data_IF_479051100155
#
_entry.id   IF_479051100155
#
_cell.length_a   1.000
_cell.length_b   1.000
_cell.length_c   1.000
_cell.angle_alpha   90.00
_cell.angle_beta   90.00
_cell.angle_gamma   90.00
#
_symmetry.space_group_name_H-M   'P 1'
#
loop_
_entity.id
_entity.type
_entity.pdbx_description
1 polymer ?
#
# COMPACT_ATOMS: atom_id res chain seq x y z
N UNK A 1 -28.18 -30.54 -5.77
CA UNK A 1 -29.00 -29.92 -4.14
C UNK A 1 -30.44 -30.58 -4.25
N UNK A 2 -30.97 -31.41 -3.02
CA UNK A 2 -32.25 -32.63 -3.15
C UNK A 2 -32.88 -31.13 -2.67
N UNK A 3 -34.29 -30.91 -2.36
CA UNK A 3 -35.26 -30.27 -2.28
C UNK A 3 -34.88 -29.64 -0.56
N UNK A 4 -34.68 -30.78 0.17
CA UNK A 4 -34.25 -30.30 1.21
C UNK A 4 -33.17 -28.71 1.98
N UNK A 5 -32.37 -29.55 1.02
CA UNK A 5 -30.64 -28.22 1.23
C UNK A 5 -31.04 -26.99 0.72
N UNK A 6 -32.02 -26.86 -0.15
CA UNK A 6 -32.44 -25.76 -0.75
C UNK A 6 -33.48 -24.90 0.16
N UNK A 7 -34.23 -25.60 0.69
CA UNK A 7 -35.19 -25.05 1.77
C UNK A 7 -34.51 -24.64 3.07
N UNK A 8 -33.03 -25.35 3.73
CA UNK A 8 -32.52 -24.89 4.93
C UNK A 8 -31.33 -24.00 4.42
N UNK A 9 -30.95 -23.91 3.04
CA UNK A 9 -30.08 -22.94 2.74
C UNK A 9 -30.54 -21.09 3.08
N UNK A 10 -32.03 -21.63 3.06
CA UNK A 10 -32.71 -20.26 2.80
C UNK A 10 -33.50 -19.74 3.87
N UNK A 11 -33.67 -20.52 5.05
CA UNK A 11 -33.85 -20.64 6.20
C UNK A 11 -33.47 -18.91 7.02
N UNK A 12 -32.35 -18.31 6.65
CA UNK A 12 -32.13 -17.34 7.04
C UNK A 12 -32.64 -16.08 6.59
N UNK A 13 -33.07 -16.62 5.01
CA UNK A 13 -33.46 -15.20 4.45
C UNK A 13 -35.19 -14.98 4.69
N UNK A 14 -36.20 -16.45 5.20
CA UNK A 14 -37.53 -16.35 5.54
C UNK A 14 -38.05 -15.86 6.53
N UNK A 15 -36.72 -15.48 7.96
CA UNK A 15 -37.09 -14.89 9.59
C UNK A 15 -36.90 -13.52 9.12
N UNK A 16 -36.06 -12.70 7.93
CA UNK A 16 -35.91 -10.96 8.07
C UNK A 16 -38.07 -10.43 7.94
N UNK A 17 -37.99 -9.43 8.99
CA UNK A 17 -39.42 -9.56 9.14
C UNK A 17 -40.36 -8.10 7.91
N UNK A 18 -39.47 -7.73 7.21
CA UNK A 18 -39.18 -6.32 6.96
C UNK A 18 -39.55 -6.33 4.75
N UNK A 19 -38.67 -7.82 4.35
CA UNK A 19 -38.77 -7.69 3.06
C UNK A 19 -38.83 -8.93 2.38
N UNK A 20 -40.21 -9.08 2.56
CA UNK A 20 -40.79 -9.79 1.14
C UNK A 20 -39.98 -9.79 -0.23
N UNK A 21 -39.29 -10.54 -0.72
CA UNK A 21 -38.88 -10.69 -1.60
C UNK A 21 -39.69 -10.90 -2.94
N UNK A 22 -39.33 -9.81 -4.17
CA UNK A 22 -39.82 -9.88 -5.50
C UNK A 22 -40.28 -11.18 -6.18
N UNK A 23 -41.52 -11.68 -6.30
CA UNK A 23 -41.59 -12.71 -6.68
C UNK A 23 -40.95 -13.65 -8.20
N UNK A 24 -40.24 -12.32 -8.80
CA UNK A 24 -39.54 -12.76 -9.81
C UNK A 24 -38.04 -13.10 -9.43
N UNK A 25 -37.60 -12.44 -8.35
CA UNK A 25 -36.16 -12.82 -7.74
C UNK A 25 -36.20 -14.40 -7.19
N UNK A 26 -37.33 -14.96 -6.73
CA UNK A 26 -37.35 -16.23 -6.33
C UNK A 26 -37.83 -17.48 -7.49
N UNK A 27 -38.15 -16.99 -8.73
CA UNK A 27 -38.29 -17.73 -9.55
C UNK A 27 -36.64 -17.43 -10.67
N UNK A 28 -36.25 -16.40 -10.75
CA UNK A 28 -34.75 -16.29 -11.11
C UNK A 28 -33.45 -17.24 -10.50
N UNK A 29 -33.79 -17.21 -9.00
CA UNK A 29 -33.06 -18.08 -8.13
C UNK A 29 -32.70 -19.52 -8.72
N UNK A 30 -34.22 -19.90 -8.61
CA UNK A 30 -34.83 -21.29 -8.68
C UNK A 30 -34.34 -21.57 -9.86
N UNK A 31 -34.23 -20.86 -11.20
CA UNK A 31 -34.07 -21.18 -12.78
C UNK A 31 -32.46 -21.50 -12.58
N UNK A 32 -31.48 -20.48 -11.83
CA UNK A 32 -30.02 -20.69 -12.06
C UNK A 32 -29.44 -21.35 -11.40
N UNK A 33 -30.64 -21.77 -10.15
CA UNK A 33 -29.61 -23.65 -9.20
C UNK A 33 -30.39 -24.99 -9.84
N UNK A 34 -31.69 -25.06 -10.67
CA UNK A 34 -31.77 -25.99 -10.79
C UNK A 34 -31.35 -26.04 -12.50
N UNK A 35 -30.84 -24.94 -13.72
CA UNK A 35 -30.79 -25.11 -14.79
C UNK A 35 -28.98 -25.66 -15.21
N UNK A 36 -28.65 -25.66 -13.72
CA UNK A 36 -26.49 -26.52 -13.69
C UNK A 36 -26.72 -27.80 -14.29
N UNK A 37 -27.26 -28.53 -15.44
CA UNK A 37 -27.19 -29.68 -15.57
C UNK A 37 -27.09 -29.79 -17.31
N UNK A 38 -26.15 -29.80 -17.90
CA UNK A 38 -25.82 -30.42 -19.26
C UNK A 38 -24.28 -31.01 -19.77
N UNK A 39 -24.36 -32.06 -20.19
CA UNK A 39 -23.62 -33.24 -20.64
C UNK A 39 -22.42 -32.24 -21.36
N UNK A 40 -21.02 -34.13 -20.62
CA UNK A 40 -19.70 -33.64 -20.92
C UNK A 40 -19.75 -34.41 -22.63
N UNK A 41 -18.90 -32.77 -23.61
CA UNK A 41 -18.62 -32.90 -24.83
C UNK A 41 -16.90 -32.37 -24.84
N UNK A 42 -16.22 -33.38 -25.36
CA UNK A 42 -14.70 -33.48 -25.10
C UNK A 42 -14.25 -31.96 -25.94
N UNK A 43 -13.33 -30.74 -25.46
CA UNK A 43 -12.05 -30.28 -25.54
C UNK A 43 -11.61 -30.28 -24.74
N UNK A 44 -9.74 -30.12 -25.33
CA UNK A 44 -8.81 -29.99 -24.63
C UNK A 44 -8.37 -28.19 -24.84
N UNK A 45 -8.59 -27.22 -23.63
CA UNK A 45 -7.25 -26.83 -23.16
C UNK A 45 -8.13 -25.62 -22.19
N UNK A 46 -7.33 -25.78 -21.25
CA UNK A 46 -6.87 -24.39 -20.02
C UNK A 46 -8.01 -23.58 -19.73
N UNK A 47 -8.28 -23.76 -18.72
CA UNK A 47 -9.38 -22.51 -17.40
C UNK A 47 -9.56 -23.06 -16.06
N UNK A 48 -8.43 -22.17 -15.64
CA UNK A 48 -8.74 -20.58 -14.79
C UNK A 48 -10.05 -20.39 -14.64
N UNK A 49 -10.26 -19.63 -13.61
CA UNK A 49 -11.52 -18.90 -13.15
C UNK A 49 -12.47 -19.34 -12.36
N UNK A 50 -12.92 -19.41 -10.98
CA UNK A 50 -14.18 -18.06 -10.77
C UNK A 50 -13.72 -18.05 -9.60
N UNK A 51 -13.66 -16.60 -9.79
CA UNK A 51 -14.30 -15.26 -8.53
C UNK A 51 -14.77 -14.08 -8.88
N UNK A 52 -14.66 -14.06 -10.40
CA UNK A 52 -15.59 -12.84 -10.46
C UNK A 52 -16.28 -12.13 -10.80
N UNK A 53 -17.56 -13.50 -9.81
CA UNK A 53 -19.10 -13.12 -9.36
C UNK A 53 -19.04 -12.26 -7.77
N UNK A 54 -17.97 -12.40 -7.20
CA UNK A 54 -18.03 -12.38 -6.15
C UNK A 54 -18.36 -10.70 -5.70
N UNK A 55 -16.84 -9.87 -6.26
CA UNK A 55 -16.64 -8.27 -6.85
C UNK A 55 -17.92 -7.62 -7.07
N UNK A 56 -18.89 -8.12 -8.44
CA UNK A 56 -20.23 -7.59 -8.82
C UNK A 56 -20.98 -7.61 -8.18
N UNK A 57 -21.00 -8.21 -7.05
CA UNK A 57 -22.61 -7.88 -6.03
C UNK A 57 -22.24 -6.95 -5.06
N UNK A 58 -21.14 -6.21 -4.99
CA UNK A 58 -20.45 -4.95 -3.68
C UNK A 58 -21.13 -3.64 -4.59
N UNK A 59 -20.44 -3.68 -6.04
CA UNK A 59 -21.22 -2.55 -6.81
C UNK A 59 -22.91 -2.29 -6.91
N UNK A 60 -23.32 -3.07 -6.66
CA UNK A 60 -25.00 -2.42 -7.09
C UNK A 60 -25.74 -1.87 -5.78
N UNK A 61 -24.75 -2.23 -4.38
CA UNK A 61 -25.46 -1.89 -3.03
C UNK A 61 -25.01 -0.04 -3.22
N UNK A 62 -24.64 0.49 -3.73
CA UNK A 62 -24.13 1.66 -3.42
C UNK A 62 -24.77 2.56 -4.44
N UNK A 63 -25.78 3.13 -4.86
CA UNK A 63 -26.29 3.60 -5.96
C UNK A 63 -27.80 3.78 -5.56
N UNK A 64 -28.58 3.43 -4.34
CA UNK A 64 -29.68 3.69 -3.58
C UNK A 64 -29.07 4.29 -2.36
N UNK A 65 -28.63 5.80 -1.90
CA UNK A 65 -28.34 5.94 -0.36
C UNK A 65 -28.31 7.34 -0.43
N UNK A 66 -28.37 8.34 -1.59
CA UNK A 66 -28.04 9.91 -1.38
C UNK A 66 -29.35 10.75 -2.27
N UNK A 67 -30.44 10.85 -1.44
CA UNK A 67 -31.15 12.10 -1.89
C UNK A 67 -32.65 10.63 -0.66
N UNK A 68 -32.82 11.97 0.17
CA UNK A 68 -33.91 12.03 1.36
C UNK A 68 -33.65 12.45 2.66
N UNK A 69 -33.95 13.24 3.08
CA UNK A 69 -33.63 14.16 4.33
C UNK A 69 -32.98 15.17 4.26
N UNK A 70 -33.61 16.81 4.37
CA UNK A 70 -34.43 17.29 5.63
C UNK A 70 -35.36 18.17 4.52
N UNK A 71 -36.61 18.27 4.56
CA UNK A 71 -37.35 19.30 4.23
C UNK A 71 -38.53 19.02 5.42
N UNK A 72 -39.24 20.73 5.84
CA UNK A 72 -40.14 20.40 6.64
C UNK A 72 -40.39 20.71 8.17
N UNK A 73 -39.70 21.81 9.15
CA UNK A 73 -40.69 21.82 9.52
C UNK A 73 -40.96 23.47 9.68
N UNK A 74 -41.95 24.35 8.96
CA UNK A 74 -42.66 25.43 9.27
C UNK A 74 -44.07 25.24 9.72
N UNK A 75 -44.61 25.43 11.07
CA UNK A 75 -44.88 26.78 11.31
C UNK A 75 -45.92 26.01 12.62
N UNK A 76 -46.34 27.23 13.49
CA UNK A 76 -46.77 28.38 13.80
C UNK A 76 -46.31 28.90 15.35
N UNK A 77 -46.12 30.30 15.96
CA UNK A 77 -47.27 31.05 16.76
C UNK A 77 -46.62 32.12 17.39
N UNK A 78 -47.30 33.76 16.17
CA UNK A 78 -46.55 35.17 16.79
C UNK A 78 -47.11 35.60 17.90
N UNK A 79 -46.22 36.17 18.36
CA UNK A 79 -46.24 37.73 18.84
C UNK A 79 -44.59 38.12 18.63
N UNK A 80 -44.74 39.83 18.69
CA UNK A 80 -43.74 41.08 18.36
C UNK A 80 -43.99 41.72 19.62
N UNK A 81 -43.21 42.68 19.91
CA UNK A 81 -41.54 42.83 19.92
C UNK A 81 -40.44 42.83 21.20
N UNK A 82 -39.41 42.70 21.46
CA UNK A 82 -38.42 43.61 22.06
C UNK A 82 -37.63 42.81 23.22
N UNK A 83 -36.44 43.52 22.16
CA UNK A 83 -34.78 43.40 22.91
C UNK A 83 -34.78 42.28 23.00
N UNK A 84 -33.64 41.07 22.22
CA UNK A 84 -32.66 40.63 22.93
C UNK A 84 -31.33 40.17 21.75
N UNK A 85 -30.41 40.67 22.10
CA UNK A 85 -29.08 39.81 21.90
C UNK A 85 -28.89 39.05 20.13
N UNK A 86 -27.69 39.94 19.35
CA UNK A 86 -27.52 39.35 18.39
C UNK A 86 -26.71 38.10 18.92
N UNK A 87 -27.48 37.22 17.84
CA UNK A 87 -27.36 35.56 17.57
C UNK A 87 -25.69 35.50 17.44
N UNK A 88 -24.71 34.71 18.04
CA UNK A 88 -23.64 34.33 18.07
C UNK A 88 -23.14 34.01 16.51
N UNK A 89 -22.19 34.36 15.84
CA UNK A 89 -21.64 33.92 14.76
C UNK A 89 -21.47 32.35 15.16
N UNK A 90 -21.90 31.00 14.32
CA UNK A 90 -21.74 30.07 14.58
C UNK A 90 -20.24 30.13 13.75
N UNK A 91 -19.06 29.83 14.48
CA UNK A 91 -17.56 29.23 13.78
C UNK A 91 -17.56 28.55 12.96
N UNK A 92 -17.67 28.69 11.79
CA UNK A 92 -17.91 27.58 10.66
C UNK A 92 -16.51 27.13 10.11
N UNK A 93 -15.54 27.28 11.00
CA UNK A 93 -14.20 26.86 11.06
C UNK A 93 -12.97 25.51 11.46
N UNK A 94 -14.67 24.62 11.98
CA UNK A 94 -13.98 23.30 12.05
C UNK A 94 -14.05 22.15 11.45
N UNK A 95 -13.13 21.98 10.43
CA UNK A 95 -12.63 20.52 9.97
C UNK A 95 -13.30 19.03 10.39
N UNK A 96 -13.95 18.85 9.90
CA UNK A 96 -14.43 17.27 10.27
C UNK A 96 -13.44 15.98 10.16
N UNK A 97 -13.20 15.75 11.64
CA UNK A 97 -12.53 14.67 11.27
C UNK A 97 -12.81 13.43 11.13
N UNK A 98 -11.39 12.75 11.09
CA UNK A 98 -12.21 11.05 10.03
C UNK A 98 -11.59 10.04 10.81
N UNK A 99 -12.35 9.06 10.89
CA UNK A 99 -12.86 7.87 11.83
C UNK A 99 -11.47 6.72 11.43
N UNK A 100 -10.69 6.03 12.27
CA UNK A 100 -10.19 5.04 11.49
C UNK A 100 -11.14 4.35 10.19
N UNK A 101 -12.38 4.03 10.77
CA UNK A 101 -13.02 2.94 10.21
C UNK A 101 -13.21 3.96 8.44
N UNK A 102 -13.96 4.98 8.49
CA UNK A 102 -13.89 6.11 7.27
C UNK A 102 -12.43 6.20 6.30
N UNK A 103 -11.50 6.03 7.33
CA UNK A 103 -9.86 6.28 6.58
C UNK A 103 -9.71 4.97 5.96
N UNK A 104 -10.30 3.23 6.35
CA UNK A 104 -9.94 2.19 6.24
C UNK A 104 -10.57 2.14 4.69
N UNK A 105 -12.00 2.44 4.92
CA UNK A 105 -12.91 2.68 3.54
C UNK A 105 -12.49 3.83 2.48
N UNK A 106 -11.74 5.24 3.15
CA UNK A 106 -11.13 5.99 2.59
C UNK A 106 -9.98 5.13 1.34
N UNK A 107 -9.16 4.19 2.06
CA UNK A 107 -7.80 3.78 1.53
C UNK A 107 -8.43 2.69 0.53
N UNK A 108 -8.87 1.74 0.95
CA UNK A 108 -10.07 0.62 0.04
C UNK A 108 -10.26 1.41 -1.04
N UNK A 109 -10.87 2.31 -1.43
CA UNK A 109 -11.55 2.97 -1.50
C UNK A 109 -10.93 3.75 -3.06
N UNK A 110 -9.63 4.32 -2.53
CA UNK A 110 -8.66 4.63 -3.39
C UNK A 110 -7.95 3.48 -4.14
N UNK A 111 -7.49 2.75 -3.68
CA UNK A 111 -6.97 1.04 -4.37
C UNK A 111 -8.19 1.02 -5.42
N UNK A 112 -9.25 0.91 -5.33
CA UNK A 112 -10.05 0.83 -6.07
C UNK A 112 -10.08 1.43 -7.15
N UNK A 113 -10.38 3.22 -6.78
CA UNK A 113 -10.34 4.05 -8.32
C UNK A 113 -8.81 3.67 -9.21
N UNK A 114 -7.63 3.64 -8.07
CA UNK A 114 -6.42 3.26 -8.94
C UNK A 114 -6.71 2.16 -10.14
N UNK A 115 -7.02 0.71 -9.65
CA UNK A 115 -7.09 0.10 -10.17
C UNK A 115 -8.47 -0.20 -11.48
N UNK A 116 -9.16 0.83 -11.19
CA UNK A 116 -9.97 1.00 -12.14
C UNK A 116 -9.14 1.81 -13.54
N UNK A 117 -8.21 2.90 -12.97
CA UNK A 117 -7.43 3.54 -14.30
C UNK A 117 -6.77 2.99 -14.69
N UNK A 118 -6.02 2.17 -14.26
CA UNK A 118 -4.49 1.14 -14.44
C UNK A 118 -5.52 -0.03 -15.42
N UNK A 119 -6.36 -0.64 -15.20
CA UNK A 119 -7.05 -1.25 -15.94
C UNK A 119 -8.16 -1.01 -17.23
N UNK A 120 -8.17 0.26 -17.43
CA UNK A 120 -8.40 0.74 -18.90
C UNK A 120 -9.94 1.54 -18.16
N UNK A 121 -10.23 1.58 -17.33
CA UNK A 121 -11.87 2.21 -17.31
C UNK A 121 -13.01 0.91 -16.53
N UNK A 122 -14.29 1.86 -16.62
CA UNK A 122 -15.13 0.67 -16.23
C UNK A 122 -15.49 -0.89 -16.73
N UNK A 123 -16.27 -1.42 -16.75
CA UNK A 123 -16.30 -3.05 -17.26
C UNK A 123 -15.92 -3.03 -19.04
N UNK A 124 -16.14 -1.65 -19.72
CA UNK A 124 -15.80 -2.14 -21.07
C UNK A 124 -14.70 -1.22 -21.44
N UNK A 125 -13.53 -2.36 -21.60
CA UNK A 125 -12.49 -1.50 -22.01
C UNK A 125 -12.44 -1.20 -23.27
N UNK A 126 -11.80 -0.17 -24.45
CA UNK A 126 -11.81 0.00 -25.26
C UNK A 126 -11.30 -0.59 -26.38
N UNK A 127 -11.60 -1.03 -27.47
CA UNK A 127 -10.87 -1.74 -28.89
C UNK A 127 -9.10 -1.50 -29.06
N UNK A 128 -8.68 -2.59 -28.65
CA UNK A 128 -7.36 -2.58 -28.71
C UNK A 128 -6.74 -2.00 -30.49
N UNK A 129 -5.21 -1.53 -29.75
CA UNK A 129 -4.69 -1.06 -31.52
C UNK A 129 -3.58 -1.31 -30.95
N UNK A 130 -2.66 -1.38 -32.46
CA UNK A 130 -0.94 -1.22 -32.40
C UNK A 130 -0.20 0.47 -32.68
N UNK A 131 0.45 0.66 -31.81
CA UNK A 131 1.38 2.05 -32.00
C UNK A 131 3.15 1.58 -31.91
N UNK A 132 3.42 1.83 -32.55
CA UNK A 132 5.30 1.58 -32.55
C UNK A 132 5.20 0.65 -31.88
N UNK A 133 4.54 -0.30 -32.49
CA UNK A 133 4.66 -2.32 -32.63
C UNK A 133 4.77 -2.41 -30.45
N UNK A 134 3.58 -1.43 -30.00
CA UNK A 134 3.34 -1.71 -28.58
C UNK A 134 1.55 -1.93 -29.12
N UNK A 135 1.20 -3.18 -28.29
CA UNK A 135 -0.43 -2.74 -28.03
C UNK A 135 -0.87 -1.96 -27.31
N UNK A 136 -1.77 -1.18 -27.99
CA UNK A 136 -2.53 -0.44 -26.79
C UNK A 136 -4.27 -0.88 -27.05
N UNK A 137 -4.79 0.01 -25.78
CA UNK A 137 -6.67 -0.17 -26.06
C UNK A 137 -6.84 1.38 -25.47
N UNK A 138 -7.54 1.39 -25.98
CA UNK A 138 -8.47 2.74 -25.43
C UNK A 138 -9.21 2.77 -24.61
N UNK A 139 -8.90 3.79 -23.64
CA UNK A 139 -9.42 4.33 -22.50
C UNK A 139 -11.09 3.69 -22.45
N UNK A 140 -11.77 3.29 -21.40
CA UNK A 140 -13.33 2.88 -21.58
C UNK A 140 -13.68 4.62 -21.56
N UNK A 141 -15.52 4.36 -21.91
CA UNK A 141 -16.47 5.63 -22.08
C UNK A 141 -16.01 7.10 -21.05
N UNK A 142 -16.18 6.21 -19.74
CA UNK A 142 -15.36 7.00 -18.17
C UNK A 142 -14.62 7.90 -18.44
N UNK A 143 -13.40 7.19 -19.46
CA UNK A 143 -12.15 7.89 -19.26
C UNK A 143 -11.71 8.47 -20.97
N UNK A 144 -11.97 8.88 -21.44
CA UNK A 144 -12.05 9.68 -22.62
C UNK A 144 -11.04 10.81 -22.85
N UNK A 145 -10.44 11.85 -21.55
CA UNK A 145 -9.81 12.41 -21.42
C UNK A 145 -8.59 12.58 -20.17
N UNK A 146 -7.73 13.53 -20.37
CA UNK A 146 -6.92 13.63 -19.21
C UNK A 146 -7.65 14.66 -17.99
N UNK A 147 -8.69 14.92 -17.60
CA UNK A 147 -9.48 15.38 -17.17
C UNK A 147 -10.36 14.80 -16.89
N UNK A 148 -10.90 13.50 -17.10
CA UNK A 148 -12.08 12.64 -16.37
C UNK A 148 -11.11 11.45 -15.68
N UNK A 149 -9.78 11.30 -15.85
CA UNK A 149 -9.21 10.30 -15.12
C UNK A 149 -8.49 11.40 -14.12
N UNK A 150 -8.47 12.21 -14.07
CA UNK A 150 -7.32 13.44 -12.90
C UNK A 150 -9.06 13.43 -12.00
N UNK A 151 -9.91 13.77 -12.62
CA UNK A 151 -11.16 14.22 -11.57
C UNK A 151 -11.82 12.55 -10.97
N UNK A 152 -11.47 11.96 -11.61
CA UNK A 152 -12.13 10.53 -11.05
C UNK A 152 -10.73 10.16 -9.85
N UNK A 153 -9.80 10.00 -10.07
CA UNK A 153 -8.56 9.91 -9.09
C UNK A 153 -8.48 10.66 -8.12
N UNK A 154 -8.87 12.08 -7.98
CA UNK A 154 -9.14 12.86 -7.31
C UNK A 154 -10.18 13.18 -6.46
N UNK A 155 -11.19 12.12 -6.45
CA UNK A 155 -11.87 11.79 -5.37
C UNK A 155 -11.58 11.48 -4.32
N UNK A 156 -10.67 10.36 -4.16
CA UNK A 156 -9.96 9.70 -3.38
C UNK A 156 -8.52 10.11 -3.12
N UNK A 157 -7.71 10.58 -4.09
CA UNK A 157 -6.77 11.17 -3.76
C UNK A 157 -6.39 12.29 -3.78
N UNK A 158 -4.77 13.03 -3.58
CA UNK A 158 -4.82 14.42 -3.18
C UNK A 158 -4.90 14.89 -4.97
N UNK A 159 -4.59 15.99 -5.00
CA UNK A 159 -4.13 16.60 -6.65
C UNK A 159 -2.82 16.10 -6.94
N UNK A 160 -2.11 16.49 -6.17
CA UNK A 160 -0.72 16.13 -6.64
C UNK A 160 -0.17 14.55 -6.97
N UNK A 161 -0.94 13.47 -5.71
CA UNK A 161 -1.40 12.32 -5.90
C UNK A 161 -1.55 11.65 -7.19
N UNK A 162 -2.77 12.25 -6.96
CA UNK A 162 -3.89 11.47 -8.64
C UNK A 162 -3.00 12.34 -9.77
N UNK A 163 -2.00 13.48 -10.10
CA UNK A 163 -1.37 13.64 -11.28
C UNK A 163 -0.44 12.64 -11.27
N UNK A 164 0.46 12.36 -10.13
CA UNK A 164 1.52 11.49 -9.91
C UNK A 164 1.38 9.81 -10.87
N UNK A 165 0.57 9.36 -10.30
CA UNK A 165 -0.73 8.66 -10.65
C UNK A 165 -1.06 8.43 -12.40
N UNK A 166 -1.12 9.39 -12.53
CA UNK A 166 -1.46 9.75 -14.37
C UNK A 166 -0.53 9.87 -15.18
N UNK A 167 0.78 10.69 -14.20
CA UNK A 167 1.78 10.92 -15.06
C UNK A 167 2.35 9.30 -15.47
N UNK A 168 2.57 8.22 -14.66
CA UNK A 168 3.15 7.14 -14.66
C UNK A 168 2.79 6.21 -15.80
N UNK A 169 1.40 6.17 -15.80
CA UNK A 169 1.05 5.64 -17.35
C UNK A 169 1.25 6.30 -18.62
N UNK A 170 1.74 5.56 -19.29
CA UNK A 170 2.72 5.79 -20.96
C UNK A 170 0.98 5.84 -21.96
N UNK A 171 -0.17 7.28 -21.01
CA UNK A 171 -1.41 7.49 -22.05
C UNK A 171 -0.71 7.93 -23.63
N UNK A 172 -1.38 7.87 -24.46
CA UNK A 172 -1.67 8.30 -25.66
C UNK A 172 -2.83 8.81 -25.56
N UNK A 173 -2.63 10.06 -26.73
CA UNK A 173 -4.38 10.54 -27.08
C UNK A 173 -4.32 10.15 -28.53
N UNK A 174 -5.24 9.55 -28.90
CA UNK A 174 -5.36 8.82 -30.51
C UNK A 174 -6.67 9.21 -31.12
N UNK A 175 -6.70 10.04 -31.73
CA UNK A 175 -8.48 10.27 -32.65
C UNK A 175 -9.41 10.81 -31.35
N UNK A 176 -8.64 12.00 -30.39
CA UNK A 176 -9.11 12.56 -29.70
C UNK A 176 -9.83 11.87 -28.42
N UNK A 177 -9.52 10.57 -28.25
CA UNK A 177 -9.31 9.71 -27.01
C UNK A 177 -8.09 9.16 -27.05
N UNK A 178 -8.32 9.07 -24.82
CA UNK A 178 -6.75 8.34 -24.80
C UNK A 178 -7.16 7.13 -24.47
N UNK A 179 -5.61 6.46 -24.96
CA UNK A 179 -5.55 5.24 -24.99
C UNK A 179 -4.05 4.76 -23.64
N UNK A 180 -3.83 3.59 -23.64
CA UNK A 180 -2.89 3.12 -22.66
C UNK A 180 -2.25 2.05 -23.05
N UNK A 181 -1.43 1.56 -22.69
CA UNK A 181 -0.79 0.08 -23.22
C UNK A 181 -1.92 -0.94 -22.64
N UNK A 182 -2.17 -2.33 -24.03
CA UNK A 182 -2.53 -3.06 -23.14
C UNK A 182 -2.33 -4.29 -22.14
N UNK A 183 -2.06 -3.71 -20.70
CA UNK A 183 -1.65 -4.64 -19.88
C UNK A 183 -2.47 -4.37 -18.60
N UNK A 184 -3.04 -5.16 -18.07
CA UNK A 184 -4.05 -5.53 -16.94
C UNK A 184 -3.14 -5.95 -15.53
N UNK A 185 -3.65 -5.04 -14.62
CA UNK A 185 -2.81 -4.98 -13.41
C UNK A 185 -3.75 -5.95 -12.65
N UNK A 186 -3.07 -6.80 -12.32
CA UNK A 186 -3.94 -7.96 -10.82
C UNK A 186 -3.42 -7.64 -9.61
N UNK A 187 -4.09 -7.66 -8.06
CA UNK A 187 -3.51 -7.25 -7.24
C UNK A 187 -3.50 -8.37 -6.46
N UNK A 188 -2.66 -9.01 -5.43
CA UNK A 188 -2.65 -10.04 -4.55
C UNK A 188 -3.46 -9.18 -2.95
N UNK A 189 -3.07 -7.95 -3.04
CA UNK A 189 -3.21 -6.98 -1.60
C UNK A 189 -4.66 -6.96 -1.53
N UNK A 190 -5.14 -7.01 -0.03
CA UNK A 190 -6.73 -6.88 0.27
C UNK A 190 -6.77 -5.82 0.57
N UNK A 191 -7.07 -4.62 0.05
CA UNK A 191 -6.94 -3.43 0.66
C UNK A 191 -8.36 -2.86 0.90
N UNK A 192 -9.14 -3.63 1.07
CA UNK A 192 -10.44 -3.14 1.29
C UNK A 192 -10.79 -3.96 2.69
N UNK A 193 -9.85 -4.79 3.35
CA UNK A 193 -9.92 -5.91 4.31
C UNK A 193 -8.80 -5.28 5.18
N UNK A 194 -8.35 -4.04 5.19
CA UNK A 194 -6.95 -3.68 5.86
C UNK A 194 -7.25 -2.99 7.23
N UNK A 195 -6.77 -3.07 7.95
CA UNK A 195 -6.88 -2.63 9.57
C UNK A 195 -5.80 -1.49 10.08
N UNK A 196 -6.31 -0.54 10.55
CA UNK A 196 -5.47 0.57 10.84
C UNK A 196 -4.75 0.13 12.49
N UNK A 197 -3.28 0.00 12.08
CA UNK A 197 -2.76 -0.01 13.69
C UNK A 197 -2.42 1.17 14.49
N UNK A 198 -2.22 1.98 13.95
CA UNK A 198 -1.88 3.80 14.26
C UNK A 198 -2.59 4.80 13.74
N UNK A 199 -3.09 5.47 14.56
CA UNK A 199 -3.88 6.56 13.96
C UNK A 199 -3.33 7.69 14.61
N UNK A 200 -2.72 8.73 14.37
CA UNK A 200 -1.87 9.95 14.85
C UNK A 200 -2.22 11.10 14.11
N UNK A 201 -2.80 12.22 15.10
CA UNK A 201 -3.30 13.52 14.26
C UNK A 201 -1.54 14.42 13.66
N UNK A 202 -1.92 14.70 12.63
CA UNK A 202 -0.79 15.78 12.55
C UNK A 202 -1.30 17.07 12.23
N UNK A 203 -1.80 18.15 12.73
CA UNK A 203 -2.33 19.10 12.51
C UNK A 203 -3.84 18.94 12.30
N UNK A 204 -4.14 20.48 11.60
CA UNK A 204 -5.73 19.89 11.29
C UNK A 204 -6.21 19.59 10.35
N UNK A 205 -5.05 19.34 9.63
CA UNK A 205 -5.75 18.88 7.66
C UNK A 205 -4.53 17.65 7.46
N UNK A 206 -3.93 16.92 8.27
CA UNK A 206 -3.63 15.89 8.08
C UNK A 206 -3.30 14.57 8.79
N UNK A 207 -3.92 13.79 8.42
CA UNK A 207 -3.16 12.10 9.51
C UNK A 207 -2.38 11.30 9.22
N UNK A 208 -1.87 10.96 9.75
CA UNK A 208 -0.45 9.93 9.67
C UNK A 208 -1.21 8.04 9.84
N UNK A 209 -0.73 7.55 9.42
CA UNK A 209 -1.66 6.06 9.56
C UNK A 209 -0.45 4.68 9.26
N UNK A 210 -0.68 4.07 10.13
CA UNK A 210 0.15 2.57 9.99
C UNK A 210 -1.24 1.44 9.59
N UNK A 211 -0.94 1.21 8.22
CA UNK A 211 -2.06 0.59 7.74
C UNK A 211 -1.57 -0.85 7.20
N UNK A 212 -2.45 -1.58 7.77
CA UNK A 212 -2.11 -3.27 7.77
C UNK A 212 -2.89 -4.22 6.47
N UNK A 213 -2.18 -4.66 5.57
CA UNK A 213 -2.93 -4.89 4.41
C UNK A 213 -2.35 -6.20 4.19
N UNK A 214 -3.41 -7.26 4.49
CA UNK A 214 -3.18 -8.86 3.98
C UNK A 214 -2.58 -9.20 2.71
N UNK A 215 -2.38 -10.01 2.33
CA UNK A 215 -1.67 -10.85 1.35
C UNK A 215 -2.93 -11.85 1.08
N UNK A 216 -3.75 -12.04 -0.18
CA UNK A 216 -4.75 -12.57 -0.53
C UNK A 216 -4.17 -14.76 -0.49
N UNK A 217 -5.04 -15.62 0.18
CA UNK A 217 -4.43 -16.45 -0.13
C UNK A 217 -3.32 -16.77 1.27
N UNK A 218 -2.87 -15.99 1.77
CA UNK A 218 -1.40 -15.60 2.84
C UNK A 218 -2.05 -15.59 4.18
N UNK A 219 -1.35 -15.73 5.20
CA UNK A 219 -1.24 -15.03 6.65
C UNK A 219 -0.11 -14.33 6.71
N UNK A 220 0.47 -13.95 5.61
CA UNK A 220 1.55 -12.69 5.45
C UNK A 220 0.64 -11.70 5.54
N UNK A 221 0.94 -10.11 6.16
CA UNK A 221 0.82 -9.15 5.80
C UNK A 221 1.81 -7.86 5.41
N UNK A 222 1.64 -6.39 5.10
CA UNK A 222 2.63 -5.80 5.03
C UNK A 222 2.28 -4.65 6.02
N UNK A 223 2.82 -3.93 6.42
CA UNK A 223 2.51 -2.49 7.15
C UNK A 223 2.64 -1.44 6.12
N UNK A 224 2.35 -0.26 6.19
CA UNK A 224 2.75 0.74 5.27
C UNK A 224 2.09 1.89 6.09
N UNK A 225 3.22 2.84 5.97
CA UNK A 225 2.86 4.18 6.42
C UNK A 225 2.09 4.87 5.46
N UNK A 226 0.52 5.40 5.50
CA UNK A 226 0.17 6.31 4.96
C UNK A 226 -0.42 7.66 5.38
N UNK A 227 -0.65 8.51 4.87
CA UNK A 227 -0.94 9.78 4.80
C UNK A 227 -2.16 10.88 4.16
N UNK A 228 -3.40 10.80 4.96
CA UNK A 228 -4.69 11.61 4.85
C UNK A 228 -4.30 13.23 5.02
N UNK A 229 -4.92 13.82 3.99
CA UNK A 229 -5.05 15.44 4.33
C UNK A 229 -6.33 15.71 3.71
N UNK A 230 -6.68 16.67 3.92
CA UNK A 230 -8.37 17.34 3.72
C UNK A 230 -7.80 18.46 3.12
N UNK A 231 -8.61 18.21 1.52
CA UNK A 231 -9.16 19.02 0.28
C UNK A 231 -9.94 19.11 0.34
N UNK A 232 -11.11 19.69 0.55
CA UNK A 232 -12.29 19.68 -0.09
C UNK A 232 -12.90 18.34 0.42
N UNK A 233 -12.37 17.86 1.69
CA UNK A 233 -12.74 16.17 1.91
C UNK A 233 -11.51 15.49 2.12
N UNK A 234 -11.50 14.65 2.94
CA UNK A 234 -9.99 13.83 3.39
C UNK A 234 -9.53 13.03 1.90
N UNK A 235 -8.32 12.76 1.54
CA UNK A 235 -7.96 12.57 0.68
C UNK A 235 -6.66 11.74 0.52
N UNK A 236 -6.56 10.33 0.20
CA UNK A 236 -5.02 9.64 0.47
C UNK A 236 -3.98 10.90 -0.23
N UNK A 237 -3.13 11.15 0.32
CA UNK A 237 -1.59 11.76 -0.35
C UNK A 237 -0.35 10.97 -0.22
N UNK A 238 -0.47 9.45 -0.70
CA UNK A 238 0.51 8.81 -0.93
C UNK A 238 0.02 8.14 -1.97
N UNK A 239 1.23 7.81 -3.05
CA UNK A 239 0.97 7.03 -3.84
C UNK A 239 1.22 5.22 -3.45
N UNK A 240 0.10 4.71 -3.50
CA UNK A 240 0.04 3.43 -2.90
C UNK A 240 1.60 2.20 -3.64
N UNK A 241 1.97 1.53 -2.76
CA UNK A 241 3.01 0.71 -3.12
C UNK A 241 2.95 0.12 -4.61
N UNK A 242 2.40 0.06 -5.61
CA UNK A 242 1.76 -0.54 -7.04
C UNK A 242 2.37 0.20 -7.86
N UNK A 243 2.96 -0.59 -9.34
CA UNK A 243 3.32 0.42 -10.00
C UNK A 243 2.48 0.08 -11.48
N UNK A 244 2.58 1.44 -12.77
CA UNK A 244 1.97 0.81 -13.95
C UNK A 244 2.85 0.22 -14.56
N UNK A 245 2.60 -1.22 -14.82
CA UNK A 245 3.55 -2.00 -15.53
C UNK A 245 4.20 -3.45 -14.46
N UNK A 246 4.27 -3.17 -12.91
CA UNK A 246 4.32 -4.68 -12.17
C UNK A 246 3.07 -5.31 -12.19
N UNK A 247 3.41 -5.97 -12.71
CA UNK A 247 2.49 -7.30 -12.41
C UNK A 247 2.27 -7.60 -11.30
N UNK A 248 1.39 -7.65 -10.54
CA UNK A 248 1.30 -8.19 -9.07
C UNK A 248 1.57 -9.47 -8.96
N UNK A 249 2.62 -10.23 -8.98
CA UNK A 249 3.74 -11.27 -9.00
C UNK A 249 4.05 -10.41 -7.74
N UNK A 250 3.60 -11.19 -6.82
CA UNK A 250 4.34 -11.12 -5.56
C UNK A 250 5.93 -11.62 -6.05
N UNK A 251 7.19 -10.66 -5.51
CA UNK A 251 8.08 -10.84 -6.73
C UNK A 251 8.69 -11.81 -6.10
N UNK A 252 8.41 -13.51 -6.85
CA UNK A 252 9.44 -14.37 -7.57
C UNK A 252 10.40 -13.83 -8.01
N UNK A 253 11.05 -13.41 -7.58
CA UNK A 253 12.36 -13.66 -7.70
C UNK A 253 12.94 -13.47 -9.23
N UNK A 254 12.53 -12.58 -9.81
CA UNK A 254 12.97 -12.59 -11.56
C UNK A 254 13.45 -11.10 -11.97
N UNK A 255 13.64 -9.65 -11.15
CA UNK A 255 14.86 -8.88 -12.21
C UNK A 255 16.15 -9.18 -12.40
N UNK A 256 16.78 -9.92 -13.65
CA UNK A 256 17.86 -10.15 -14.26
C UNK A 256 18.37 -8.61 -14.64
N UNK A 257 18.82 -8.13 -13.60
CA UNK A 257 19.83 -7.33 -13.58
C UNK A 257 20.83 -7.64 -12.31
N UNK A 258 21.88 -8.49 -13.47
CA UNK A 258 22.63 -9.48 -12.67
C UNK A 258 22.87 -8.56 -10.91
N UNK A 259 21.84 -8.88 -9.93
CA UNK A 259 22.03 -8.53 -8.50
C UNK A 259 23.36 -9.12 -8.40
N UNK A 260 24.53 -8.46 -7.92
CA UNK A 260 25.65 -8.23 -7.68
C UNK A 260 25.52 -9.34 -6.65
N UNK A 261 25.93 -10.28 -6.45
CA UNK A 261 26.02 -11.20 -5.10
C UNK A 261 26.12 -10.59 -3.81
N UNK A 262 25.37 -9.91 -3.04
CA UNK A 262 25.42 -9.34 -1.83
C UNK A 262 27.02 -9.89 -1.13
N UNK A 263 28.33 -9.22 -1.61
CA UNK A 263 29.93 -9.83 -1.49
C UNK A 263 30.25 -8.96 -0.86
N UNK A 264 31.62 -9.04 0.14
CA UNK A 264 31.95 -8.15 0.29
C UNK A 264 33.57 -7.79 -0.35
N UNK A 265 33.97 -7.21 -1.33
CA UNK A 265 35.27 -7.02 -1.78
C UNK A 265 36.55 -7.76 -0.86
N UNK A 266 37.83 -7.94 -1.26
CA UNK A 266 38.64 -8.94 -0.92
C UNK A 266 38.99 -7.78 0.74
N UNK A 267 39.18 -6.29 0.10
CA UNK A 267 39.67 -5.62 1.40
C UNK A 267 38.41 -5.65 2.42
N UNK A 268 37.38 -5.56 2.00
CA UNK A 268 36.40 -5.18 3.37
C UNK A 268 36.11 -6.83 4.39
N UNK A 269 36.82 -7.67 3.38
CA UNK A 269 36.55 -9.25 3.79
C UNK A 269 37.85 -9.08 5.14
N UNK A 270 38.62 -8.70 4.50
CA UNK A 270 39.98 -8.70 5.20
C UNK A 270 39.75 -7.77 6.99
N UNK A 271 39.11 -6.59 6.38
CA UNK A 271 38.72 -5.49 7.67
C UNK A 271 37.99 -6.43 8.20
N UNK A 272 36.88 -7.18 7.94
CA UNK A 272 35.63 -7.89 8.78
C UNK A 272 36.17 -8.87 9.59
N UNK A 273 37.25 -9.65 9.38
CA UNK A 273 37.91 -10.94 9.86
C UNK A 273 38.98 -10.22 11.12
N UNK A 274 38.97 -8.87 10.91
CA UNK A 274 39.90 -8.76 12.10
C UNK A 274 39.30 -8.30 13.15
N UNK A 275 38.01 -7.48 12.55
CA UNK A 275 37.54 -6.81 13.70
C UNK A 275 36.47 -7.57 14.40
N UNK A 276 36.18 -8.77 13.43
CA UNK A 276 34.77 -10.08 14.26
C UNK A 276 36.10 -10.67 14.93
N UNK A 277 37.42 -10.90 15.12
CA UNK A 277 38.19 -11.42 16.00
C UNK A 277 38.43 -11.00 17.16
N UNK A 278 38.23 -9.56 17.63
CA UNK A 278 38.25 -8.55 18.70
C UNK A 278 37.81 -7.58 18.67
N UNK A 279 36.57 -7.15 17.82
CA UNK A 279 35.78 -5.78 17.92
C UNK A 279 36.18 -4.70 18.13
N UNK A 280 37.18 -4.71 17.73
CA UNK A 280 37.71 -3.32 18.12
C UNK A 280 37.79 -2.42 16.62
N UNK A 281 36.90 -1.46 16.41
CA UNK A 281 36.53 -0.28 15.64
C UNK A 281 37.59 0.32 15.17
N UNK A 282 39.00 0.40 15.48
CA UNK A 282 40.47 0.77 14.59
C UNK A 282 40.45 0.28 13.54
N UNK A 283 40.04 -0.94 13.34
CA UNK A 283 40.14 -1.93 11.96
C UNK A 283 39.09 -1.14 11.02
N UNK A 284 37.73 -0.52 11.25
CA UNK A 284 36.91 -0.09 10.64
C UNK A 284 37.60 1.79 10.16
N UNK A 285 38.63 2.43 10.59
CA UNK A 285 38.90 3.69 10.43
C UNK A 285 39.20 3.93 9.02
N UNK A 286 39.61 2.78 8.14
CA UNK A 286 39.68 3.30 6.74
C UNK A 286 38.40 2.63 5.68
N UNK A 287 37.69 2.61 6.58
CA UNK A 287 36.61 1.97 5.76
C UNK A 287 35.22 3.65 5.17
N UNK A 288 35.02 3.22 4.28
CA UNK A 288 33.81 3.84 3.96
C UNK A 288 32.77 4.24 4.61
N UNK A 289 31.83 4.44 4.72
CA UNK A 289 30.65 4.15 5.29
C UNK A 289 29.48 3.26 5.06
N UNK A 290 29.59 3.33 3.70
CA UNK A 290 28.76 2.23 2.95
C UNK A 290 29.65 0.50 3.09
N UNK A 291 30.58 0.98 3.01
CA UNK A 291 31.43 -0.57 3.35
C UNK A 291 31.26 -1.15 4.78
N UNK A 292 31.44 -0.04 5.92
CA UNK A 292 30.92 -0.62 7.32
C UNK A 292 29.03 -1.18 7.70
N UNK A 293 28.11 -0.33 6.48
CA UNK A 293 26.77 -0.75 6.50
C UNK A 293 26.93 -2.07 6.22
N UNK A 294 27.61 -2.64 4.83
CA UNK A 294 27.77 -3.96 4.12
C UNK A 294 28.67 -5.30 5.24
N UNK A 295 29.32 -4.69 6.21
CA UNK A 295 29.87 -5.31 7.06
C UNK A 295 28.29 -5.61 8.00
N UNK A 296 27.89 -4.88 8.65
CA UNK A 296 26.91 -4.94 9.52
C UNK A 296 25.67 -5.92 8.86
N UNK A 297 25.35 -6.10 7.33
CA UNK A 297 24.31 -6.95 6.96
C UNK A 297 25.07 -7.75 6.57
N UNK A 298 26.38 -8.46 6.90
CA UNK A 298 27.02 -9.75 6.35
C UNK A 298 26.91 -10.30 8.20
N UNK A 299 27.32 -9.60 8.92
CA UNK A 299 27.18 -9.91 10.37
C UNK A 299 25.61 -10.49 11.02
N UNK A 300 24.74 -9.73 10.59
CA UNK A 300 23.22 -10.04 10.87
C UNK A 300 22.96 -11.63 9.71
N UNK A 301 23.33 -11.51 8.88
CA UNK A 301 23.25 -12.49 7.85
C UNK A 301 23.97 -14.03 7.80
N UNK A 302 25.30 -13.94 8.79
CA UNK A 302 25.88 -14.78 9.56
C UNK A 302 25.39 -15.51 11.12
N UNK A 303 24.55 -14.47 11.31
CA UNK A 303 24.10 -14.90 12.82
C UNK A 303 25.07 -14.43 13.74
N UNK A 304 25.82 -13.69 13.16
CA UNK A 304 27.18 -13.19 14.09
C UNK A 304 26.76 -12.01 14.80
N UNK A 305 26.06 -12.21 15.83
CA UNK A 305 24.92 -10.57 16.18
C UNK A 305 26.33 -9.91 17.15
N UNK A 306 27.16 -10.70 18.03
CA UNK A 306 27.97 -9.98 18.77
C UNK A 306 28.85 -8.77 17.29
N UNK A 307 29.50 -9.69 16.63
CA UNK A 307 29.56 -8.89 15.37
C UNK A 307 29.23 -7.62 15.40
N UNK A 308 27.76 -8.05 14.89
CA UNK A 308 26.63 -6.66 14.31
C UNK A 308 26.21 -5.53 15.69
N UNK A 309 26.57 -6.13 16.86
CA UNK A 309 26.09 -5.15 17.83
C UNK A 309 26.93 -3.98 18.01
N UNK A 310 28.41 -4.67 17.91
CA UNK A 310 29.75 -3.86 17.98
C UNK A 310 29.86 -2.80 16.90
N UNK A 311 29.22 -3.02 15.57
CA UNK A 311 28.98 -2.15 14.23
C UNK A 311 28.58 -1.07 14.88
N UNK A 312 27.72 -1.26 15.85
CA UNK A 312 26.50 -0.15 16.08
C UNK A 312 27.21 1.18 16.92
N UNK A 313 27.15 2.54 17.10
CA UNK A 313 27.39 3.77 17.69
C UNK A 313 27.90 3.69 18.97
N UNK A 314 28.84 3.53 19.87
CA UNK A 314 29.15 3.54 20.93
C UNK A 314 28.44 5.18 21.84
N UNK A 315 28.09 5.75 21.37
CA UNK A 315 27.94 7.45 21.70
C UNK A 315 26.72 6.86 22.68
N UNK A 316 27.05 7.36 24.26
CA UNK A 316 26.29 7.23 25.43
C UNK A 316 24.37 7.38 24.34
N UNK A 317 24.60 8.58 23.96
CA UNK A 317 22.89 9.22 23.48
C UNK A 317 22.47 8.50 22.58
N UNK A 318 23.31 7.92 21.91
CA UNK A 318 22.92 6.55 20.36
C UNK A 318 22.08 4.99 21.12
N UNK A 319 23.34 4.97 22.32
CA UNK A 319 22.63 3.68 22.60
C UNK A 319 21.35 3.48 23.25
N UNK A 320 20.92 2.40 22.66
CA UNK A 320 19.24 2.04 23.19
C UNK A 320 18.96 1.00 24.04
N UNK A 321 20.22 -0.33 23.72
CA UNK A 321 20.19 -1.47 24.44
C UNK A 321 21.53 -1.94 24.70
N UNK A 322 21.60 -3.11 25.68
CA UNK A 322 22.94 -3.51 25.86
C UNK A 322 23.06 -4.56 24.83
N UNK A 323 24.43 -5.31 25.11
CA UNK A 323 24.42 -6.46 23.97
C UNK A 323 24.24 -7.82 23.86
N UNK A 324 23.81 -7.86 25.97
CA UNK A 324 22.74 -9.04 25.96
C UNK A 324 21.87 -8.68 25.87
N UNK A 325 20.72 -7.58 25.57
CA UNK A 325 19.57 -7.15 25.06
C UNK A 325 19.50 -7.35 23.35
N UNK A 326 20.39 -6.90 22.88
CA UNK A 326 20.77 -7.20 21.30
C UNK A 326 20.10 -9.11 20.90
N UNK A 327 21.49 -9.35 21.84
CA UNK A 327 21.54 -11.19 21.55
C UNK A 327 20.14 -11.70 21.66
N UNK A 328 19.37 -11.45 23.04
CA UNK A 328 18.30 -12.43 23.47
C UNK A 328 17.04 -11.78 22.16
N UNK A 329 16.85 -10.43 21.45
CA UNK A 329 16.52 -9.69 20.42
C UNK A 329 16.55 -10.84 19.14
N UNK A 330 17.71 -10.54 18.71
CA UNK A 330 18.47 -11.50 17.52
C UNK A 330 18.08 -12.85 17.45
N UNK A 331 18.06 -13.66 18.87
CA UNK A 331 18.03 -15.03 19.04
C UNK A 331 16.46 -15.54 18.97
N UNK A 332 15.47 -15.18 19.20
CA UNK A 332 14.46 -14.90 19.55
C UNK A 332 13.73 -14.62 18.17
N UNK A 333 14.19 -13.86 17.73
CA UNK A 333 13.68 -13.26 16.32
C UNK A 333 14.20 -13.58 15.13
N UNK A 334 14.15 -15.15 14.81
CA UNK A 334 14.66 -16.16 13.66
C UNK A 334 14.34 -15.79 12.11
N UNK A 335 15.24 -14.47 11.64
CA UNK A 335 15.43 -13.80 10.46
C UNK A 335 16.28 -14.73 10.01
N UNK A 336 15.90 -14.96 8.70
CA UNK A 336 16.62 -15.93 7.55
C UNK A 336 17.49 -14.78 6.84
N UNK A 337 18.59 -16.00 6.72
CA UNK A 337 20.23 -15.12 5.92
C UNK A 337 19.32 -14.18 4.78
N UNK A 338 18.42 -14.73 3.93
CA UNK A 338 17.73 -14.55 2.83
C UNK A 338 16.96 -13.10 3.10
N UNK A 339 16.32 -13.02 4.32
CA UNK A 339 15.38 -11.89 4.49
C UNK A 339 16.11 -10.99 4.82
N UNK A 340 17.07 -11.10 5.61
CA UNK A 340 18.12 -9.78 6.35
C UNK A 340 19.03 -9.10 4.53
N UNK A 341 19.04 -10.46 3.58
CA UNK A 341 19.83 -9.47 2.39
C UNK A 341 18.70 -8.78 1.34
N UNK A 342 17.72 -9.36 1.53
CA UNK A 342 16.48 -8.90 0.98
C UNK A 342 16.03 -7.20 1.46
N UNK A 343 16.36 -7.37 3.12
CA UNK A 343 15.64 -6.02 3.65
C UNK A 343 16.99 -4.85 3.06
N UNK A 344 17.83 -5.13 2.94
CA UNK A 344 19.05 -4.57 2.85
C UNK A 344 19.23 -4.51 1.75
N UNK A 345 19.04 -5.05 0.22
CA UNK A 345 19.21 -4.81 -1.14
C UNK A 345 19.74 -3.70 -1.67
N UNK A 346 20.63 -3.62 -2.70
CA UNK A 346 21.16 -2.21 -3.06
C UNK A 346 21.75 -1.72 -1.94
N UNK A 347 21.98 -1.42 -0.95
CA UNK A 347 22.86 -0.53 0.14
C UNK A 347 24.46 -0.85 -0.27
N UNK A 348 24.64 -1.45 -1.40
CA UNK A 348 25.88 -2.07 -1.99
C UNK A 348 26.47 -0.53 -2.68
N UNK A 349 25.10 -0.37 -3.33
CA UNK A 349 25.48 1.04 -4.53
C UNK A 349 24.71 2.25 -3.67
N UNK A 350 24.58 2.09 -2.70
CA UNK A 350 23.64 3.38 -1.57
C UNK A 350 25.01 4.11 -2.10
N UNK A 351 24.25 5.62 -1.89
CA UNK A 351 25.12 6.59 -1.65
C UNK A 351 25.15 7.15 0.15
N UNK A 352 26.05 7.89 0.34
CA UNK A 352 26.33 8.11 1.75
C UNK A 352 26.15 9.53 1.43
N UNK A 353 25.38 10.18 2.30
CA UNK A 353 24.70 11.84 2.54
C UNK A 353 25.11 12.34 3.65
N UNK A 354 26.16 13.16 3.97
CA UNK A 354 26.67 13.67 5.20
C UNK A 354 25.59 14.46 5.93
N UNK A 355 24.95 14.57 7.16
CA UNK A 355 23.57 15.38 7.11
C UNK A 355 24.28 16.83 8.13
N UNK A 356 25.26 15.80 8.79
CA UNK A 356 26.22 17.40 9.94
C UNK A 356 26.99 16.55 10.18
N UNK A 357 27.99 16.52 11.21
CA UNK A 357 29.56 16.82 11.60
C UNK A 357 29.17 15.05 11.90
N UNK A 358 28.45 14.59 12.76
CA UNK A 358 28.34 13.69 13.32
C UNK A 358 27.01 12.15 13.06
N UNK A 359 26.27 12.74 12.02
CA UNK A 359 25.29 12.53 11.38
C UNK A 359 25.40 11.94 9.98
N UNK A 360 24.78 10.50 9.45
CA UNK A 360 24.61 11.04 8.11
C UNK A 360 23.53 9.68 7.52
N UNK A 361 23.77 9.63 6.62
CA UNK A 361 22.58 8.16 5.98
C UNK A 361 22.96 8.14 4.31
N UNK A 362 22.95 6.42 4.33
CA UNK A 362 23.45 5.78 3.06
C UNK A 362 21.53 5.78 2.58
N UNK A 363 21.85 6.74 1.46
CA UNK A 363 20.51 6.68 0.27
C UNK A 363 20.37 5.56 -0.69
N UNK A 364 19.82 4.50 -0.71
CA UNK A 364 19.67 3.03 -1.22
C UNK A 364 18.14 2.80 -1.85
N UNK A 365 18.17 2.38 -2.84
CA UNK A 365 16.59 2.00 -3.28
C UNK A 365 16.33 0.32 -3.38
N UNK A 366 15.53 0.26 -2.24
CA UNK A 366 14.90 -1.54 -2.38
C UNK A 366 13.33 -1.22 -2.59
N UNK A 367 12.84 -1.32 -3.42
CA UNK A 367 11.10 -1.07 -3.39
C UNK A 367 10.61 0.53 -3.53
N UNK A 368 11.75 1.20 -3.19
CA UNK A 368 11.30 2.41 -2.74
C UNK A 368 12.50 2.82 -2.17
N UNK A 369 13.28 4.67 -1.94
CA UNK A 369 14.35 4.90 -1.56
C UNK A 369 13.94 4.88 -0.12
N UNK A 370 15.00 4.16 0.57
CA UNK A 370 15.30 3.82 2.05
C UNK A 370 16.80 4.91 2.33
N UNK A 371 16.57 4.87 3.58
CA UNK A 371 17.35 5.84 4.77
C UNK A 371 18.51 4.88 5.27
N UNK A 372 19.63 4.40 5.39
CA UNK A 372 20.57 3.65 6.48
C UNK A 372 21.04 4.41 7.10
N UNK A 373 20.68 4.68 8.38
CA UNK A 373 21.30 5.48 9.14
C UNK A 373 23.06 5.43 9.87
N UNK A 374 23.42 6.45 9.52
CA UNK A 374 25.21 6.16 10.06
C UNK A 374 25.28 7.48 11.05
N UNK A 375 26.41 7.30 12.19
CA UNK A 375 26.81 8.13 13.31
C UNK A 375 28.24 8.33 13.62
N UNK A 376 28.93 9.24 13.25
CA UNK A 376 30.28 9.41 13.66
C UNK A 376 30.72 9.19 15.40
N UNK A 377 31.06 8.52 15.35
CA UNK A 377 32.03 8.07 17.22
C UNK A 377 32.97 9.37 17.34
N UNK A 378 33.56 9.36 18.59
CA UNK A 378 34.22 10.72 19.05
C UNK A 378 35.56 10.25 18.64
N UNK A 379 36.10 8.94 18.50
CA UNK A 379 37.50 8.55 17.36
C UNK A 379 37.49 9.10 16.09
N UNK A 380 36.18 9.57 15.44
CA UNK A 380 35.99 10.12 13.95
C UNK A 380 35.40 9.01 13.37
N UNK A 381 35.26 7.45 13.49
CA UNK A 381 34.64 6.50 12.78
C UNK A 381 33.26 6.53 12.44
N UNK A 382 32.78 5.98 11.79
CA UNK A 382 31.42 5.61 11.27
C UNK A 382 31.07 4.62 11.83
N UNK A 383 29.58 4.61 12.39
CA UNK A 383 29.07 3.40 13.04
C UNK A 383 27.86 3.07 12.72
N UNK A 384 27.19 2.51 12.69
CA UNK A 384 25.84 1.97 12.86
C UNK A 384 24.72 2.72 13.29
N UNK A 385 23.79 3.70 13.05
CA UNK A 385 22.59 3.91 13.50
C UNK A 385 21.73 2.98 14.10
N UNK A 386 21.45 3.08 15.66
CA UNK A 386 20.10 1.81 16.27
C UNK A 386 18.97 2.38 15.50
N UNK A 387 18.60 1.12 14.87
CA UNK A 387 17.95 0.91 14.14
C UNK A 387 18.06 1.80 12.58
N UNK A 388 18.59 0.95 11.84
CA UNK A 388 19.29 1.93 10.84
C UNK A 388 18.45 1.84 9.56
N UNK A 389 17.50 1.15 9.33
CA UNK A 389 16.25 1.12 8.76
C UNK A 389 15.65 2.53 8.57
N UNK A 390 15.00 3.40 7.99
CA UNK A 390 14.09 4.68 8.18
C UNK A 390 13.48 4.46 6.29
#
# INVERSE_FOLDING_TARGET
MNKREVDEFLQPLKERPDLKPRPEFREELRSQLMGGRLNPAKSKRTKWIPNFAAALLMLAAVYIGSEIMFSWNLNNSTSTPGNLESPARLNSDSIADITEKEAAELIGTAFAHYSVVVNGGGPNTGSGFKHDGVEYRYMGEDFRTKEQVLSYLQEKYSERIASAIFDEIPFIVVNDKLAQPNKSITGELLWADGEILSYKKDGKKARRIEYKVHIENSEKFSVIELTLIYENGWKLDRKLPFAYGDTLEIPDEKNTETAAAFTLTEAEQAVYEKFSADYNEEHLSDLEPVSIAKLYVIAGSENNYEAEYALYTDREEYVRWTEEEHLEISLSEKTTKEEILEIYNGIQNGKFIEKNENHGYIEFNNNGLKGFQMIKDEDGIWNVGFMPIQ
#
